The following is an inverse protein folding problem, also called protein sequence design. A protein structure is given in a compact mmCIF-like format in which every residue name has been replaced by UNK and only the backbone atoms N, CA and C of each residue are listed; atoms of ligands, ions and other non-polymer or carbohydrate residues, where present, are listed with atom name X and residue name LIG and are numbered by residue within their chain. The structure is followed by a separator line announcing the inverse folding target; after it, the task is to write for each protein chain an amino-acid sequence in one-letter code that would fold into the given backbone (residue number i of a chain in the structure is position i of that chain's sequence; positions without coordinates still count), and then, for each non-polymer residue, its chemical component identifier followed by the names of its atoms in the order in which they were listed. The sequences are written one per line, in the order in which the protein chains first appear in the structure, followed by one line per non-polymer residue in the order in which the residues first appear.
data_IF_242071731154
#
_entry.id   IF_242071731154
#
_cell.length_a   1.000
_cell.length_b   1.000
_cell.length_c   1.000
_cell.angle_alpha   90.00
_cell.angle_beta   90.00
_cell.angle_gamma   90.00
#
_symmetry.space_group_name_H-M   'P 1'
#
loop_
_entity.id
_entity.type
_entity.pdbx_description
1 polymer ?
#
# COMPACT_ATOMS: atom_id res chain seq x y z
N UNK A 1 -6.54 -38.43 2.78
CA UNK A 1 -5.93 -36.96 2.52
C UNK A 1 -6.14 -36.40 1.60
N UNK A 2 -7.27 -35.10 1.17
CA UNK A 2 -7.30 -34.04 -0.54
C UNK A 2 -6.31 -33.72 -0.07
N UNK A 3 -5.18 -34.01 -1.29
CA UNK A 3 -4.33 -33.05 -1.86
C UNK A 3 -5.39 -31.84 -2.23
N UNK A 4 -5.18 -30.72 -1.33
CA UNK A 4 -5.99 -29.13 -2.15
C UNK A 4 -4.96 -29.15 -3.56
N UNK A 5 -5.74 -28.94 -4.39
CA UNK A 5 -5.20 -28.56 -5.73
C UNK A 5 -4.74 -26.74 -5.99
N UNK A 6 -3.59 -26.88 -6.10
CA UNK A 6 -2.70 -25.74 -6.18
C UNK A 6 -3.90 -24.29 -6.73
N UNK A 7 -3.99 -23.45 -5.99
CA UNK A 7 -4.22 -21.89 -6.41
C UNK A 7 -3.96 -21.38 -7.70
N UNK A 8 -4.54 -20.87 -8.52
CA UNK A 8 -3.86 -20.02 -9.72
C UNK A 8 -3.42 -18.97 -9.03
N UNK A 9 -1.86 -18.82 -9.69
CA UNK A 9 -1.23 -17.58 -9.14
C UNK A 9 -1.27 -16.40 -10.20
N UNK A 10 -1.80 -15.76 -9.91
CA UNK A 10 -1.68 -14.10 -10.62
C UNK A 10 -0.44 -13.38 -10.04
N UNK A 11 0.39 -12.71 -11.71
CA UNK A 11 1.76 -11.91 -11.08
C UNK A 11 1.32 -10.81 -12.01
N UNK A 12 1.86 -9.73 -10.52
CA UNK A 12 1.52 -8.30 -11.19
C UNK A 12 3.27 -7.95 -11.04
N UNK A 13 3.10 -6.97 -11.93
CA UNK A 13 4.74 -6.43 -11.79
C UNK A 13 4.46 -4.94 -12.72
N UNK A 14 5.49 -4.22 -12.03
CA UNK A 14 5.63 -2.61 -12.53
C UNK A 14 4.34 -1.84 -12.56
N UNK A 15 3.98 -0.65 -13.13
CA UNK A 15 2.71 0.06 -12.83
C UNK A 15 1.88 0.09 -13.25
N UNK A 16 1.70 -1.57 -14.20
CA UNK A 16 0.32 -1.67 -14.52
C UNK A 16 -0.26 -0.31 -15.76
N UNK A 17 0.49 0.72 -16.22
CA UNK A 17 0.22 1.40 -16.48
C UNK A 17 -0.67 1.15 -18.08
N UNK A 18 -0.14 -0.21 -18.81
CA UNK A 18 -0.04 -0.36 -20.13
C UNK A 18 -0.87 -1.93 -20.18
N UNK A 19 -1.33 -1.80 -18.77
CA UNK A 19 -2.41 -3.26 -18.44
C UNK A 19 -3.63 -3.69 -19.36
N UNK A 20 -3.85 -4.35 -20.26
CA UNK A 20 -5.24 -4.57 -20.56
C UNK A 20 -6.57 -4.99 -19.19
N UNK A 21 -6.77 -3.87 -18.93
CA UNK A 21 -7.79 -4.22 -18.14
C UNK A 21 -8.92 -5.58 -18.14
N UNK A 22 -9.76 -5.38 -19.17
CA UNK A 22 -10.96 -5.87 -19.53
C UNK A 22 -10.91 -7.80 -19.91
N UNK A 23 -9.72 -8.13 -20.42
CA UNK A 23 -9.31 -9.56 -20.59
C UNK A 23 -8.67 -9.97 -19.01
N UNK A 24 -8.37 -9.08 -18.30
CA UNK A 24 -7.99 -9.48 -17.04
C UNK A 24 -8.80 -9.70 -16.08
N UNK A 25 -10.15 -8.90 -16.21
CA UNK A 25 -10.84 -8.79 -15.32
C UNK A 25 -11.56 -9.98 -15.39
N UNK A 26 -12.23 -10.27 -17.08
CA UNK A 26 -12.31 -11.45 -17.11
C UNK A 26 -11.97 -13.02 -17.08
N UNK A 27 -10.73 -12.93 -17.09
CA UNK A 27 -9.90 -14.18 -16.23
C UNK A 27 -10.41 -14.20 -14.79
N UNK A 28 -10.02 -12.93 -13.55
CA UNK A 28 -10.06 -13.01 -12.24
C UNK A 28 -11.51 -13.67 -11.72
N UNK A 29 -12.36 -13.54 -12.74
CA UNK A 29 -14.00 -13.51 -12.51
C UNK A 29 -14.37 -15.30 -12.63
N UNK A 30 -13.04 -15.76 -13.47
CA UNK A 30 -13.05 -17.58 -13.58
C UNK A 30 -12.66 -18.14 -12.56
N UNK A 31 -12.26 -17.53 -11.90
CA UNK A 31 -11.31 -17.87 -10.36
C UNK A 31 -12.05 -17.59 -9.04
N UNK A 32 -12.50 -18.87 -8.38
CA UNK A 32 -13.06 -18.98 -7.62
C UNK A 32 -11.94 -18.28 -5.76
N UNK A 33 -10.76 -18.51 -5.95
CA UNK A 33 -9.67 -18.06 -4.90
C UNK A 33 -8.41 -18.34 -5.67
N UNK A 34 -7.67 -17.45 -5.48
CA UNK A 34 -6.20 -17.49 -6.21
C UNK A 34 -4.81 -16.65 -5.43
N UNK A 35 -3.99 -16.90 -5.74
CA UNK A 35 -2.95 -16.29 -4.45
C UNK A 35 -1.99 -15.45 -5.59
N UNK A 36 -1.38 -14.22 -5.30
CA UNK A 36 -0.65 -12.93 -6.17
C UNK A 36 0.68 -12.40 -5.63
N UNK A 37 1.51 -12.79 -6.67
CA UNK A 37 2.63 -12.45 -6.38
C UNK A 37 2.72 -10.88 -7.41
N UNK A 38 3.33 -10.22 -6.49
CA UNK A 38 3.64 -8.68 -6.70
C UNK A 38 5.03 -7.81 -6.69
N UNK A 39 4.87 -7.48 -7.65
CA UNK A 39 6.65 -6.27 -7.32
C UNK A 39 6.19 -4.92 -7.83
N UNK A 40 5.53 -4.11 -7.26
CA UNK A 40 5.18 -2.79 -8.16
C UNK A 40 5.49 -1.81 -7.15
N UNK A 41 6.09 -0.62 -7.61
CA UNK A 41 6.02 0.93 -6.99
C UNK A 41 4.42 1.35 -6.62
N UNK A 42 3.37 0.71 -7.08
CA UNK A 42 2.23 1.30 -7.71
C UNK A 42 2.07 1.57 -9.05
N UNK A 43 0.81 2.80 -9.16
CA UNK A 43 0.39 3.15 -10.64
C UNK A 43 -0.93 3.61 -10.55
N UNK A 44 -2.02 3.54 -11.37
CA UNK A 44 -3.27 4.56 -12.08
C UNK A 44 -3.91 3.61 -10.75
N UNK A 45 -4.66 4.75 -10.03
CA UNK A 45 -5.50 4.46 -8.69
C UNK A 45 -6.64 3.39 -9.52
N UNK A 46 -7.11 4.08 -10.55
CA UNK A 46 -8.13 3.14 -10.87
C UNK A 46 -8.12 1.33 -11.56
N UNK A 47 -7.01 1.39 -11.95
CA UNK A 47 -6.53 -0.10 -12.74
C UNK A 47 -6.57 -0.76 -11.04
N UNK A 48 -5.76 -0.50 -10.20
CA UNK A 48 -5.23 -1.27 -8.90
C UNK A 48 -6.60 -1.69 -7.85
N UNK A 49 -7.47 -0.13 -7.94
CA UNK A 49 -8.49 -0.57 -7.40
C UNK A 49 -9.78 -1.68 -7.95
N UNK A 50 -9.86 -1.51 -9.53
CA UNK A 50 -10.63 -2.25 -9.71
C UNK A 50 -10.49 -3.45 -9.80
N UNK A 51 -8.88 -3.67 -10.26
CA UNK A 51 -8.41 -5.03 -10.04
C UNK A 51 -8.68 -5.40 -8.01
N UNK A 52 -8.25 -4.33 -7.22
CA UNK A 52 -8.86 -4.71 -5.86
C UNK A 52 -10.25 -5.39 -5.82
N UNK A 53 -11.47 -4.94 -5.94
CA UNK A 53 -12.68 -4.61 -5.79
C UNK A 53 -12.83 -6.38 -6.73
N UNK A 54 -12.39 -6.67 -7.84
CA UNK A 54 -12.50 -7.87 -8.29
C UNK A 54 -11.87 -9.23 -7.14
N UNK A 55 -10.67 -8.68 -6.81
CA UNK A 55 -10.33 -9.69 -6.03
C UNK A 55 -10.71 -9.98 -4.37
N UNK A 56 -11.30 -8.74 -3.92
CA UNK A 56 -11.68 -8.70 -3.03
C UNK A 56 -12.85 -10.05 -2.70
N UNK A 57 -12.42 -10.63 -1.40
CA UNK A 57 -13.01 -11.51 -0.74
C UNK A 57 -12.83 -13.70 -1.60
N UNK A 58 -11.46 -12.85 -2.53
CA UNK A 58 -10.71 -14.37 -3.27
C UNK A 58 -9.44 -14.12 -3.47
N UNK A 59 -8.74 -12.85 -2.69
CA UNK A 59 -7.39 -12.77 -2.78
C UNK A 59 -6.86 -13.93 -1.53
N UNK A 60 -5.92 -15.22 -1.84
CA UNK A 60 -5.57 -15.62 -0.80
C UNK A 60 -4.26 -15.25 0.12
N UNK A 61 -3.40 -15.70 -0.64
CA UNK A 61 -2.17 -15.43 -0.08
C UNK A 61 -1.61 -14.17 -0.77
N UNK A 62 -1.06 -13.25 -0.86
CA UNK A 62 -0.44 -11.68 -1.48
C UNK A 62 1.08 -11.98 -1.02
N UNK A 63 1.88 -12.05 -2.15
CA UNK A 63 3.03 -12.83 -1.88
C UNK A 63 3.83 -11.29 -2.63
N UNK A 64 4.80 -10.45 -1.75
CA UNK A 64 5.04 -9.16 -1.91
C UNK A 64 6.63 -9.38 -2.23
N UNK A 65 7.31 -9.71 -3.92
CA UNK A 65 8.31 -9.79 -4.35
C UNK A 65 8.75 -8.23 -4.28
N UNK A 66 10.25 -8.26 -3.36
CA UNK A 66 10.44 -6.95 -3.09
C UNK A 66 9.80 -5.54 -3.06
N UNK A 67 9.04 -5.02 -3.34
CA UNK A 67 8.21 -3.76 -3.45
C UNK A 67 6.70 -3.99 -3.56
N UNK A 68 5.30 -3.28 -3.13
CA UNK A 68 4.59 -3.47 -3.22
C UNK A 68 4.19 -1.65 -2.29
N UNK A 69 4.05 -0.94 -3.07
CA UNK A 69 3.92 0.95 -2.67
C UNK A 69 2.81 1.10 -3.40
N UNK A 70 2.33 2.14 -2.64
CA UNK A 70 0.92 3.43 -3.24
C UNK A 70 0.02 2.37 -3.45
N UNK A 71 -0.68 2.44 -4.56
CA UNK A 71 -2.02 1.78 -5.24
C UNK A 71 -1.69 0.14 -5.27
N UNK A 72 -0.45 -0.42 -4.87
CA UNK A 72 -0.13 -1.64 -4.63
C UNK A 72 -0.86 -1.91 -2.86
N UNK A 73 -0.19 -1.00 -2.12
CA UNK A 73 0.02 -1.23 -1.15
C UNK A 73 -2.16 -0.65 -0.24
N UNK A 74 -2.63 0.00 -1.24
CA UNK A 74 -3.85 0.40 -1.14
C UNK A 74 -4.58 -0.69 -1.51
N UNK A 75 -4.33 -1.31 -2.21
CA UNK A 75 -5.55 -2.49 -2.81
C UNK A 75 -5.36 -3.24 -2.88
N UNK A 76 -4.48 -4.06 -2.42
CA UNK A 76 -4.24 -6.02 -2.42
C UNK A 76 -3.89 -5.93 -0.81
N UNK A 77 -2.99 -5.22 -0.44
CA UNK A 77 -3.47 -5.40 1.07
C UNK A 77 -3.93 -5.46 2.28
N UNK A 78 -4.90 -4.46 2.11
CA UNK A 78 -5.77 -4.49 3.12
C UNK A 78 -6.77 -5.52 3.26
N UNK A 79 -7.61 -6.29 2.08
CA UNK A 79 -8.26 -7.56 1.96
C UNK A 79 -7.71 -8.47 1.86
N UNK A 80 -6.03 -9.07 1.31
CA UNK A 80 -5.68 -10.61 1.21
C UNK A 80 -5.83 -11.17 2.16
N UNK A 81 -6.15 -12.67 2.28
CA UNK A 81 -6.48 -13.29 3.62
C UNK A 81 -5.22 -13.67 4.44
N UNK A 82 -4.05 -13.80 3.98
CA UNK A 82 -2.46 -13.60 4.04
C UNK A 82 -1.72 -12.24 3.46
N UNK A 83 -0.87 -11.61 3.84
CA UNK A 83 0.04 -10.89 3.32
C UNK A 83 1.67 -11.23 3.62
N UNK A 84 2.31 -11.86 2.93
CA UNK A 84 3.50 -12.64 2.71
C UNK A 84 4.73 -11.89 2.13
N UNK A 85 5.71 -10.77 2.69
CA UNK A 85 6.44 -10.12 2.06
C UNK A 85 7.84 -11.04 2.10
N UNK A 86 8.45 -10.92 1.34
CA UNK A 86 9.69 -11.60 1.21
C UNK A 86 10.73 -10.87 2.03
N UNK A 87 11.83 -11.68 2.57
CA UNK A 87 13.10 -11.07 2.79
C UNK A 87 13.28 -9.71 2.63
N UNK A 88 13.45 -8.50 3.19
CA UNK A 88 13.64 -7.32 2.79
C UNK A 88 12.45 -6.50 2.10
N UNK A 89 11.58 -7.51 1.67
CA UNK A 89 10.41 -6.63 0.94
C UNK A 89 10.15 -5.01 1.63
N UNK A 90 9.45 -4.53 1.16
CA UNK A 90 9.00 -3.00 1.63
C UNK A 90 7.65 -3.10 0.99
N UNK A 91 6.36 -2.63 1.88
CA UNK A 91 5.06 -2.10 1.51
C UNK A 91 5.25 -0.86 2.34
N UNK A 92 4.79 0.29 1.11
CA UNK A 92 4.80 1.71 1.53
C UNK A 92 3.56 2.20 0.74
N UNK A 93 3.05 3.09 2.13
CA UNK A 93 1.76 4.38 1.75
C UNK A 93 2.38 5.23 1.73
N UNK A 94 1.65 6.22 0.48
CA UNK A 94 2.09 7.68 0.99
C UNK A 94 0.91 8.49 0.07
N UNK A 95 -0.36 8.29 0.96
CA UNK A 95 -1.66 8.71 0.38
C UNK A 95 -2.45 7.69 -0.26
N UNK A 96 -3.95 8.44 -0.74
CA UNK A 96 -4.49 7.45 -1.54
C UNK A 96 -5.99 8.43 -1.34
N UNK A 97 -7.15 8.10 -2.07
CA UNK A 97 -7.96 8.59 -2.53
C UNK A 97 -8.83 8.74 -1.38
N UNK A 98 -9.23 10.01 -0.66
CA UNK A 98 -9.75 10.40 0.78
C UNK A 98 -10.92 11.22 0.25
N UNK A 99 -11.84 11.67 1.21
CA UNK A 99 -13.02 12.09 0.97
C UNK A 99 -12.67 13.52 1.81
N UNK A 100 -10.98 13.57 2.48
CA UNK A 100 -11.32 14.32 2.82
C UNK A 100 -10.69 15.80 1.51
N UNK A 101 -10.36 15.37 0.26
CA UNK A 101 -10.00 16.44 -0.53
C UNK A 101 -10.79 16.09 -1.98
N UNK A 102 -11.19 17.09 -2.58
CA UNK A 102 -11.72 16.83 -3.60
C UNK A 102 -10.90 16.95 -5.35
N UNK A 103 -9.70 17.22 -5.16
CA UNK A 103 -9.04 17.41 -6.30
C UNK A 103 -8.79 16.50 -7.06
N UNK A 104 -8.83 16.85 -8.58
CA UNK A 104 -9.19 15.51 -9.70
C UNK A 104 -7.63 15.44 -9.81
N UNK A 105 -7.28 13.74 -10.24
CA UNK A 105 -6.29 13.33 -10.56
C UNK A 105 -6.32 13.72 -12.45
N UNK A 106 -5.21 14.35 -12.37
CA UNK A 106 -4.46 14.99 -13.71
C UNK A 106 -3.31 14.10 -14.02
N UNK A 107 -3.06 13.39 -14.99
CA UNK A 107 -1.78 12.83 -15.67
C UNK A 107 -2.05 11.79 -16.98
N UNK A 108 -0.66 11.61 -16.94
CA UNK A 108 -0.99 10.92 -18.89
C UNK A 108 -1.59 9.50 -18.82
N UNK A 109 -2.32 8.79 -18.19
CA UNK A 109 -3.51 8.11 -18.09
C UNK A 109 -4.67 8.17 -18.01
N UNK A 110 -5.33 9.24 -17.65
CA UNK A 110 -6.75 9.64 -17.07
C UNK A 110 -7.37 10.08 -18.58
N UNK A 111 -8.06 9.16 -19.20
CA UNK A 111 -8.51 9.43 -20.35
C UNK A 111 -9.94 10.35 -20.43
N UNK A 112 -10.60 9.97 -19.02
CA UNK A 112 -11.55 11.00 -18.82
C UNK A 112 -11.28 11.69 -17.13
N UNK A 113 -11.89 12.67 -16.54
CA UNK A 113 -11.75 13.42 -15.35
C UNK A 113 -12.09 12.44 -14.51
N UNK A 114 -11.86 11.07 -13.55
CA UNK A 114 -11.75 10.82 -12.99
C UNK A 114 -12.23 11.54 -11.29
N UNK A 115 -13.40 11.80 -10.67
CA UNK A 115 -12.91 12.77 -9.63
C UNK A 115 -12.52 11.54 -8.88
N UNK A 116 -11.27 12.28 -8.27
CA UNK A 116 -11.07 11.41 -6.77
C UNK A 116 -12.03 11.21 -5.59
N UNK A 117 -13.00 11.82 -5.72
CA UNK A 117 -14.25 11.85 -4.72
C UNK A 117 -14.78 10.85 -5.21
N UNK A 118 -15.32 10.02 -6.67
CA UNK A 118 -15.65 8.58 -6.95
C UNK A 118 -14.56 7.51 -6.30
N UNK A 119 -13.28 7.45 -6.72
CA UNK A 119 -12.41 6.81 -6.02
C UNK A 119 -11.99 6.34 -4.56
N UNK A 120 -12.56 7.52 -4.26
CA UNK A 120 -11.99 7.70 -2.42
C UNK A 120 -14.01 7.19 -2.26
N UNK A 121 -14.87 7.44 -2.59
CA UNK A 121 -15.77 6.12 -1.98
C UNK A 121 -15.85 4.98 -2.31
N UNK A 122 -15.56 4.67 -3.79
CA UNK A 122 -15.23 3.31 -3.92
C UNK A 122 -14.27 2.59 -2.77
N UNK A 123 -12.64 3.44 -2.78
CA UNK A 123 -11.82 2.98 -1.70
C UNK A 123 -12.24 2.93 -0.16
N UNK A 124 -12.70 3.56 0.48
CA UNK A 124 -13.63 3.78 1.09
C UNK A 124 -14.37 2.47 1.78
N UNK A 125 -15.33 1.93 0.20
CA UNK A 125 -16.54 0.92 0.25
C UNK A 125 -15.51 -0.70 0.71
N UNK A 126 -14.33 -0.45 -0.26
CA UNK A 126 -13.08 -1.57 -0.31
C UNK A 126 -12.64 -1.83 1.38
N UNK A 127 -12.16 -0.91 1.81
CA UNK A 127 -11.57 -0.68 2.88
C UNK A 127 -12.61 -0.66 4.51
N UNK A 128 -13.51 -0.32 4.26
CA UNK A 128 -14.98 -0.52 5.24
C UNK A 128 -15.17 -2.30 5.12
N UNK A 129 -15.40 -2.53 3.93
CA UNK A 129 -15.97 -4.19 3.84
C UNK A 129 -14.27 -5.07 4.24
N UNK A 130 -13.33 -4.69 4.26
CA UNK A 130 -12.05 -5.40 4.75
C UNK A 130 -11.70 -5.73 6.10
N UNK A 131 -12.54 -4.22 6.53
CA UNK A 131 -12.93 -4.69 8.59
C UNK A 131 -11.30 -3.94 8.36
N UNK A 132 -11.10 -2.49 7.41
CA UNK A 132 -9.54 -1.99 7.50
C UNK A 132 -10.29 -0.21 7.98
N UNK A 133 -9.17 0.45 8.68
CA UNK A 133 -9.39 1.69 8.74
C UNK A 133 -8.99 2.71 8.31
N UNK A 134 -9.38 3.19 7.05
CA UNK A 134 -9.26 4.01 5.80
C UNK A 134 -8.42 5.28 6.00
N UNK A 135 -8.12 5.81 7.61
CA UNK A 135 -7.57 6.37 8.06
C UNK A 135 -6.12 6.54 7.85
N UNK A 136 -5.70 5.45 7.51
CA UNK A 136 -4.31 4.75 7.00
C UNK A 136 -4.25 5.79 5.99
N UNK A 137 -4.83 6.36 5.33
CA UNK A 137 -4.69 6.97 3.55
C UNK A 137 -3.84 8.34 3.69
N UNK A 138 -5.24 8.55 5.03
CA UNK A 138 -5.28 9.93 5.33
C UNK A 138 -3.74 10.55 5.75
N UNK A 139 -3.14 9.55 7.16
CA UNK A 139 -2.17 9.67 7.77
C UNK A 139 -0.87 9.45 7.57
N UNK A 140 -0.77 8.57 6.15
CA UNK A 140 0.49 8.42 4.78
C UNK A 140 0.69 9.27 3.89
N UNK A 141 -0.28 10.16 3.48
CA UNK A 141 -0.52 11.34 2.86
C UNK A 141 0.13 12.86 3.65
N UNK A 142 0.28 12.36 5.08
CA UNK A 142 0.55 13.42 5.60
C UNK A 142 2.30 14.12 5.93
N UNK A 143 2.99 15.01 5.40
CA UNK A 143 4.31 15.17 5.52
C UNK A 143 4.70 14.81 6.60
N UNK A 144 6.08 14.82 7.10
CA UNK A 144 6.92 14.22 8.23
C UNK A 144 7.15 15.56 8.93
N UNK A 145 7.09 15.47 10.38
CA UNK A 145 7.89 16.86 11.36
C UNK A 145 8.88 17.20 10.82
N UNK A 146 9.36 18.23 11.00
CA UNK A 146 10.47 19.10 11.10
C UNK A 146 11.70 18.49 11.85
N UNK A 147 11.07 17.71 12.91
CA UNK A 147 11.52 17.02 14.18
C UNK A 147 12.31 16.04 13.82
N UNK A 148 11.35 15.10 12.81
CA UNK A 148 11.52 13.73 12.40
C UNK A 148 13.17 13.72 11.50
N UNK A 149 12.34 14.60 10.60
CA UNK A 149 13.34 14.83 9.62
C UNK A 149 14.85 15.49 10.08
N UNK A 150 15.06 16.27 11.05
CA UNK A 150 15.78 16.33 11.78
C UNK A 150 16.45 15.01 12.39
N UNK A 151 15.84 14.16 12.86
CA UNK A 151 16.29 13.17 13.51
C UNK A 151 16.43 12.01 12.71
N UNK A 152 16.03 11.77 11.45
CA UNK A 152 16.91 10.61 10.40
C UNK A 152 17.99 11.04 9.52
N UNK A 153 18.06 12.42 9.34
CA UNK A 153 18.92 13.28 8.70
C UNK A 153 20.28 13.39 9.70
N UNK A 154 20.91 13.04 10.38
CA UNK A 154 21.85 13.16 11.54
C UNK A 154 22.98 13.53 10.61
N UNK A 155 23.34 14.63 10.28
CA UNK A 155 24.60 14.69 9.08
C UNK A 155 24.23 15.81 7.58
N UNK A 156 23.17 16.13 7.47
CA UNK A 156 23.09 17.22 6.67
C UNK A 156 22.83 16.92 4.82
N UNK A 157 22.39 15.25 4.67
CA UNK A 157 22.25 14.97 3.74
C UNK A 157 20.43 15.33 3.37
N UNK A 158 20.45 16.38 2.46
CA UNK A 158 19.27 17.39 1.94
C UNK A 158 18.51 15.93 1.40
N UNK A 159 17.33 15.86 2.38
CA UNK A 159 16.37 15.00 1.53
C UNK A 159 15.10 15.73 1.15
N UNK A 160 15.06 16.37 -0.07
CA UNK A 160 13.59 16.70 -0.57
C UNK A 160 12.79 16.75 0.01
N UNK A 161 12.49 15.52 -0.41
CA UNK A 161 11.08 15.00 0.08
C UNK A 161 11.08 13.12 0.32
N UNK A 162 10.17 13.39 1.23
CA UNK A 162 9.79 11.47 1.54
C UNK A 162 9.17 11.08 0.59
N UNK A 163 9.11 9.51 -0.04
CA UNK A 163 8.44 8.86 -0.95
C UNK A 163 7.57 8.10 -0.36
N UNK A 164 7.29 8.10 0.95
CA UNK A 164 6.19 6.97 1.57
C UNK A 164 6.69 6.97 3.05
N UNK A 165 5.70 5.93 3.60
CA UNK A 165 5.85 5.77 4.82
C UNK A 165 5.45 3.54 5.13
N UNK A 166 6.46 3.16 5.31
CA UNK A 166 6.22 2.21 5.57
C UNK A 166 6.07 1.60 7.15
N UNK A 167 5.07 1.59 7.34
CA UNK A 167 4.13 1.12 8.21
C UNK A 167 4.54 -0.13 9.38
N UNK A 168 4.99 -0.23 10.43
CA UNK A 168 5.27 -1.30 11.42
C UNK A 168 4.19 -2.06 11.46
N UNK A 169 4.40 -3.85 11.27
CA UNK A 169 2.80 -4.02 11.44
C UNK A 169 2.33 -4.36 12.87
N UNK A 170 3.01 -3.97 13.93
CA UNK A 170 2.34 -3.07 15.53
C UNK A 170 1.60 -2.12 15.27
N UNK A 171 1.77 -0.90 14.17
CA UNK A 171 1.03 -0.08 13.78
C UNK A 171 0.05 0.17 13.21
N UNK A 172 0.35 -0.91 12.07
CA UNK A 172 -1.15 -1.15 11.48
C UNK A 172 -2.24 -2.24 11.41
N UNK A 173 -1.58 -3.27 12.70
CA UNK A 173 -2.81 -3.99 13.43
C UNK A 173 -3.03 -2.93 14.84
N UNK A 174 -2.58 -2.31 15.53
CA UNK A 174 -3.78 -1.18 16.75
C UNK A 174 -3.82 -0.21 16.26
N UNK A 175 -3.69 0.72 15.25
CA UNK A 175 -4.62 1.65 14.72
C UNK A 175 -4.93 1.38 13.41
N UNK A 176 -4.97 0.53 12.46
CA UNK A 176 -5.54 0.74 11.69
C UNK A 176 -6.35 -0.83 10.84
N UNK A 177 -6.31 -1.59 11.90
CA UNK A 177 -6.79 -2.41 12.00
C UNK A 177 -6.68 -3.93 11.14
N UNK A 178 -5.55 -3.95 10.62
CA UNK A 178 -4.73 -4.64 10.01
C UNK A 178 -4.42 -5.99 10.73
N UNK A 179 -5.45 -7.28 10.04
CA UNK A 179 -5.34 -9.02 10.58
C UNK A 179 -4.16 -9.64 10.14
N UNK A 180 -4.40 -9.61 9.23
CA UNK A 180 -3.83 -10.44 7.55
C UNK A 180 -2.27 -10.75 7.61
N UNK A 181 -1.48 -10.07 8.50
CA UNK A 181 -0.06 -9.74 8.35
C UNK A 181 0.92 -11.24 8.89
N UNK A 182 0.47 -11.99 7.97
CA UNK A 182 1.75 -12.95 8.23
C UNK A 182 3.15 -13.12 8.41
N UNK A 183 3.92 -12.44 7.13
CA UNK A 183 4.81 -11.76 7.13
C UNK A 183 5.33 -10.52 6.89
N UNK A 184 5.43 -9.81 7.63
CA UNK A 184 6.00 -8.44 6.81
C UNK A 184 7.34 -7.69 7.52
N UNK A 185 8.46 -7.50 7.31
CA UNK A 185 9.16 -7.41 7.36
C UNK A 185 10.04 -5.88 6.73
N UNK A 186 9.54 -5.06 7.44
CA UNK A 186 10.54 -4.02 8.21
C UNK A 186 11.11 -4.18 9.56
N UNK A 187 11.83 -4.29 10.09
CA UNK A 187 12.29 -4.79 11.93
C UNK A 187 12.29 -3.37 12.42
N UNK A 188 12.12 -2.45 12.05
CA UNK A 188 13.39 -1.05 12.66
C UNK A 188 12.58 -0.06 12.82
N UNK A 189 12.82 1.05 13.09
CA UNK A 189 12.32 2.37 13.28
C UNK A 189 12.79 2.56 12.00
N UNK A 190 12.70 4.41 11.90
CA UNK A 190 12.58 4.96 10.47
C UNK A 190 14.27 5.65 10.30
N UNK A 191 14.83 5.10 10.98
CA UNK A 191 16.29 5.30 10.68
C UNK A 191 16.46 3.69 9.77
N UNK A 192 15.77 2.71 10.06
CA UNK A 192 16.44 1.62 9.52
C UNK A 192 15.74 1.33 8.51
N UNK A 193 14.23 1.96 8.18
CA UNK A 193 13.24 2.29 7.49
C UNK A 193 13.89 2.79 6.12
N UNK A 194 14.40 3.83 6.53
CA UNK A 194 15.18 5.22 5.58
C UNK A 194 16.13 4.49 5.29
N UNK A 195 17.48 3.23 5.81
CA UNK A 195 18.33 2.84 5.52
C UNK A 195 18.11 1.99 4.64
N UNK A 196 16.66 0.97 4.85
CA UNK A 196 16.38 -0.10 4.02
C UNK A 196 16.45 0.42 2.40
N UNK A 197 15.32 1.88 2.34
CA UNK A 197 14.81 2.44 1.43
C UNK A 197 16.11 2.57 0.22
N UNK A 198 16.82 3.29 1.09
CA UNK A 198 18.08 3.91 0.39
C UNK A 198 18.91 2.95 0.23
N UNK A 199 19.41 2.02 0.18
CA UNK A 199 20.21 1.01 -0.10
C UNK A 199 19.64 0.27 -1.26
N UNK A 200 18.09 0.19 -1.21
CA UNK A 200 17.19 -0.12 -2.46
C UNK A 200 17.50 0.99 -3.59
N UNK A 201 16.87 1.90 -3.55
CA UNK A 201 17.32 3.29 -4.82
C UNK A 201 17.82 4.66 -3.95
N UNK A 202 18.52 4.97 -4.24
CA UNK A 202 18.76 6.62 -4.08
C UNK A 202 17.51 7.77 -4.35
N UNK A 203 16.40 7.08 -4.99
CA UNK A 203 15.40 7.91 -4.88
C UNK A 203 14.57 7.85 -3.76
N UNK A 204 14.35 6.19 -3.17
CA UNK A 204 13.80 6.02 -1.92
C UNK A 204 13.54 6.55 -0.71
N UNK A 205 13.14 7.18 -0.14
CA UNK A 205 12.98 8.37 1.09
C UNK A 205 12.12 7.81 2.29
N UNK A 206 12.05 6.49 2.18
CA UNK A 206 10.82 5.94 3.54
C UNK A 206 10.92 5.80 4.89
N UNK A 207 9.76 6.15 5.55
CA UNK A 207 10.11 6.27 6.97
C UNK A 207 8.95 5.45 7.54
N UNK A 208 9.23 5.19 9.05
CA UNK A 208 8.01 4.79 9.43
C UNK A 208 6.99 4.85 9.79
N UNK A 209 6.83 6.40 10.21
CA UNK A 209 5.51 7.11 10.53
C UNK A 209 6.01 8.85 9.89
N UNK A 210 5.24 9.42 9.93
CA UNK A 210 4.56 11.06 9.43
C UNK A 210 5.42 11.59 10.98
N UNK A 211 4.96 11.07 12.16
CA UNK A 211 5.05 11.94 13.20
C UNK A 211 6.49 11.54 14.03
N UNK A 212 6.81 12.41 14.51
CA UNK A 212 8.30 11.97 15.53
C UNK A 212 7.66 11.38 16.95
N UNK A 213 8.73 10.35 17.23
CA UNK A 213 8.92 9.61 18.58
C UNK A 213 7.81 10.54 19.62
N UNK A 214 6.98 10.23 20.25
CA UNK A 214 6.19 11.13 21.57
C UNK A 214 5.16 11.78 20.89
N UNK A 215 5.07 12.15 19.39
CA UNK A 215 3.72 13.24 19.46
C UNK A 215 2.63 11.83 19.21
N UNK A 216 1.56 12.62 20.11
CA UNK A 216 0.50 11.68 20.20
C UNK A 216 -0.67 12.02 18.30
N UNK A 217 -1.39 11.08 18.70
CA UNK A 217 -1.95 10.49 17.65
C UNK A 217 -3.51 10.33 17.52
N UNK A 218 -4.13 11.57 16.58
CA UNK A 218 -5.93 11.26 16.51
C UNK A 218 -6.38 9.53 16.13
N UNK A 219 -5.23 9.33 14.85
CA UNK A 219 -5.19 7.86 14.27
C UNK A 219 -5.09 6.78 15.04
N UNK A 220 -4.02 6.83 16.04
CA UNK A 220 -3.77 5.55 17.04
C UNK A 220 -4.59 6.20 18.42
N UNK A 221 -5.54 5.82 18.68
CA UNK A 221 -5.58 5.79 19.92
C UNK A 221 -5.33 4.47 20.87
N UNK A 222 -4.06 5.04 22.08
CA UNK A 222 -3.87 3.73 22.95
C UNK A 222 -4.81 3.54 23.79
#
# INVERSE_FOLDING_TARGET
MIQQQPRPLLCLAGSLIEIDLPPLVAALEKEEALDVSVRSTGGPVEVWLEIGEHLFGRLYDLHIDEACFSSCANYLVPFARTVIAEKNALVAWHGGPNMATDEALTGSGVSDAITYHSLAARTLKLYDAAGIDSRVLAFTGMPPSPKKLKSVLKGGTPVQSISGYALSPKRLTTCFGFKNLGRMWHPGDDADVFALGRKRSDSLNLLESPLSKGEKNAFCSQ
#
